data_IF_020735660568
#
_entry.id   IF_020735660568
#
_cell.length_a   1.000
_cell.length_b   1.000
_cell.length_c   1.000
_cell.angle_alpha   90.00
_cell.angle_beta   90.00
_cell.angle_gamma   90.00
#
_symmetry.space_group_name_H-M   'P 1'
#
loop_
_entity.id
_entity.type
_entity.pdbx_description
1 polymer ?
#
# COMPACT_ATOMS: atom_id res chain seq x y z
N UNK A 1 24.43 -14.51 -7.29
CA UNK A 1 23.48 -14.66 -8.65
C UNK A 1 21.76 -15.21 -7.63
N UNK A 2 21.92 -15.37 -6.43
CA UNK A 2 20.72 -15.81 -6.07
C UNK A 2 19.52 -15.74 -5.32
N UNK A 3 19.73 -14.39 -4.87
CA UNK A 3 18.78 -13.57 -3.99
C UNK A 3 18.19 -12.49 -4.68
N UNK A 4 18.03 -12.34 -5.95
CA UNK A 4 16.70 -11.41 -6.82
C UNK A 4 15.33 -11.76 -6.58
N UNK A 5 15.31 -13.11 -7.12
CA UNK A 5 13.50 -13.66 -6.88
C UNK A 5 13.17 -13.33 -5.59
N UNK A 6 13.66 -13.90 -4.63
CA UNK A 6 13.19 -14.18 -3.37
C UNK A 6 12.92 -12.40 -2.87
N UNK A 7 13.46 -11.63 -3.07
CA UNK A 7 13.56 -10.10 -2.84
C UNK A 7 11.94 -9.48 -3.29
N UNK A 8 11.73 -9.42 -4.51
CA UNK A 8 11.27 -9.03 -5.56
C UNK A 8 9.75 -9.70 -5.20
N UNK A 9 9.93 -10.91 -4.99
CA UNK A 9 8.68 -12.01 -4.88
C UNK A 9 8.22 -11.34 -2.90
N UNK A 10 9.11 -10.89 -2.15
CA UNK A 10 8.82 -10.63 -0.84
C UNK A 10 7.80 -9.58 -0.85
N UNK A 11 8.77 -8.31 -1.84
CA UNK A 11 7.91 -7.01 -2.06
C UNK A 11 6.39 -6.89 -2.40
N UNK A 12 6.12 -8.15 -3.34
CA UNK A 12 4.69 -8.32 -4.38
C UNK A 12 4.01 -8.37 -2.96
N UNK A 13 4.40 -9.50 -2.20
CA UNK A 13 3.29 -10.31 -0.90
C UNK A 13 3.23 -9.28 0.03
N UNK A 14 4.22 -8.39 0.40
CA UNK A 14 3.83 -7.03 1.20
C UNK A 14 3.05 -6.04 0.74
N UNK A 15 3.00 -5.37 -0.56
CA UNK A 15 2.57 -4.39 -1.63
C UNK A 15 1.03 -4.97 -1.76
N UNK A 16 0.83 -6.83 -1.66
CA UNK A 16 -0.01 -7.25 -1.86
C UNK A 16 -1.18 -7.20 -0.59
N UNK A 17 -0.68 -7.63 0.30
CA UNK A 17 -1.13 -7.54 1.67
C UNK A 17 -1.60 -6.30 2.10
N UNK A 18 -0.78 -5.21 1.91
CA UNK A 18 -0.97 -4.09 2.17
C UNK A 18 -2.31 -3.15 1.71
N UNK A 19 -2.25 -4.03 0.33
CA UNK A 19 -3.29 -2.98 -0.32
C UNK A 19 -4.67 -3.76 -0.05
N UNK A 20 -4.41 -5.18 0.49
CA UNK A 20 -6.16 -5.86 0.77
C UNK A 20 -6.39 -4.84 2.30
N UNK A 21 -5.41 -5.14 2.95
CA UNK A 21 -5.27 -4.27 4.26
C UNK A 21 -6.37 -2.76 3.93
N UNK A 22 -5.83 -2.10 3.30
CA UNK A 22 -6.42 -0.82 2.52
C UNK A 22 -7.86 -0.83 2.07
N UNK A 23 -7.99 -1.88 1.33
CA UNK A 23 -9.38 -1.69 1.08
C UNK A 23 -10.16 -2.65 2.19
N UNK A 24 -10.29 -3.29 2.70
CA UNK A 24 -10.69 -3.93 3.96
C UNK A 24 -11.15 -2.73 5.13
N UNK A 25 -9.72 -1.99 5.04
CA UNK A 25 -10.13 -0.57 6.20
C UNK A 25 -11.47 0.17 5.52
N UNK A 26 -11.07 0.61 4.31
CA UNK A 26 -12.11 1.82 3.41
C UNK A 26 -13.84 0.86 3.49
N UNK A 27 -13.70 -0.67 3.42
CA UNK A 27 -14.94 -0.98 3.26
C UNK A 27 -14.99 -1.25 4.93
N UNK A 28 -14.70 -1.28 5.61
CA UNK A 28 -15.16 -1.06 6.95
C UNK A 28 -15.67 -0.10 7.47
N UNK A 29 -14.63 1.25 7.13
CA UNK A 29 -15.02 2.64 7.09
C UNK A 29 -16.19 2.80 6.71
N UNK A 30 -16.63 2.44 5.26
CA UNK A 30 -18.28 2.55 5.12
C UNK A 30 -19.27 2.37 5.19
N UNK A 31 -19.03 1.00 6.49
CA UNK A 31 -20.18 0.29 7.61
C UNK A 31 -20.24 1.04 8.94
N UNK A 32 -19.23 2.26 8.84
CA UNK A 32 -18.88 2.91 9.91
C UNK A 32 -18.71 2.20 11.10
N UNK A 33 -17.74 1.16 11.17
CA UNK A 33 -17.76 0.61 12.21
C UNK A 33 -16.16 1.25 12.91
N UNK A 34 -17.02 2.51 13.69
CA UNK A 34 -15.80 3.27 14.42
C UNK A 34 -14.90 2.70 15.50
N UNK A 35 -15.04 1.50 15.79
CA UNK A 35 -14.21 0.66 16.86
C UNK A 35 -13.19 -0.25 16.12
N UNK A 36 -13.08 0.05 14.81
CA UNK A 36 -11.93 -1.00 14.33
C UNK A 36 -11.21 0.22 13.90
N UNK A 37 -11.41 1.81 13.66
CA UNK A 37 -10.75 2.30 12.74
C UNK A 37 -9.62 3.40 13.36
N UNK A 38 -9.10 2.88 14.70
CA UNK A 38 -8.26 3.65 15.37
C UNK A 38 -6.54 3.33 14.56
N UNK A 39 -7.01 2.26 13.75
CA UNK A 39 -5.57 2.21 12.76
C UNK A 39 -5.80 3.37 12.03
N UNK A 40 -5.78 4.25 12.42
CA UNK A 40 -6.17 5.54 11.58
C UNK A 40 -5.38 5.91 10.51
N UNK A 41 -5.73 5.84 9.17
CA UNK A 41 -5.58 6.42 8.11
C UNK A 41 -5.64 8.12 8.42
N UNK A 42 -4.06 8.98 8.03
CA UNK A 42 -4.67 10.75 8.22
C UNK A 42 -5.86 10.88 7.10
N UNK A 43 -5.98 9.90 6.32
CA UNK A 43 -7.71 10.09 5.20
C UNK A 43 -8.71 10.34 6.08
N UNK A 44 -8.84 10.04 7.41
CA UNK A 44 -10.04 9.69 8.60
C UNK A 44 -9.95 11.64 9.06
N UNK A 45 -9.47 12.02 8.90
CA UNK A 45 -9.37 13.70 9.17
C UNK A 45 -10.03 14.28 7.99
N UNK A 46 -9.84 13.90 6.64
CA UNK A 46 -10.42 14.65 5.98
C UNK A 46 -11.86 14.79 5.41
N UNK A 47 -12.37 14.17 6.57
CA UNK A 47 -14.26 13.90 6.26
C UNK A 47 -14.45 12.46 5.87
N UNK A 48 -15.63 11.86 6.37
CA UNK A 48 -15.87 10.26 6.54
C UNK A 48 -15.90 9.90 4.76
N UNK A 49 -16.74 10.58 4.36
CA UNK A 49 -17.16 10.08 3.03
C UNK A 49 -16.08 10.54 2.28
N UNK A 50 -14.45 11.43 1.92
CA UNK A 50 -13.61 11.88 1.31
C UNK A 50 -12.69 10.79 1.35
N UNK A 51 -12.86 10.31 2.88
CA UNK A 51 -11.86 9.52 3.63
C UNK A 51 -11.69 7.91 2.70
N UNK A 52 -13.74 7.40 2.70
CA UNK A 52 -13.81 6.28 2.51
C UNK A 52 -13.54 6.08 0.55
N UNK A 53 -13.81 6.94 -0.02
CA UNK A 53 -13.40 7.20 -1.50
C UNK A 53 -12.29 7.14 -1.97
N UNK A 54 -10.76 7.64 -1.20
CA UNK A 54 -9.88 7.53 -1.47
C UNK A 54 -8.78 6.55 -0.66
N UNK A 55 -9.56 6.02 0.24
CA UNK A 55 -9.34 4.87 0.64
C UNK A 55 -9.25 3.53 -0.33
N UNK A 56 -10.49 3.53 -0.90
CA UNK A 56 -10.87 2.59 -1.47
C UNK A 56 -9.87 2.53 -2.96
N UNK A 57 -9.75 3.77 -3.33
CA UNK A 57 -9.13 4.39 -4.96
C UNK A 57 -7.52 3.76 -4.24
N UNK A 58 -6.96 4.35 -3.68
CA UNK A 58 -5.75 3.88 -3.18
C UNK A 58 -5.23 2.09 -2.91
N UNK A 59 -5.95 1.83 -2.22
CA UNK A 59 -6.41 0.25 -2.08
C UNK A 59 -6.12 -0.76 -3.55
N UNK A 60 -7.28 0.22 -4.33
CA UNK A 60 -6.75 -0.78 -5.58
C UNK A 60 -5.78 -0.35 -6.48
N UNK A 61 -5.16 0.78 -6.30
CA UNK A 61 -4.13 1.39 -7.11
C UNK A 61 -2.76 0.54 -6.20
N UNK A 62 -2.30 0.01 -5.31
CA UNK A 62 -1.71 -0.71 -4.45
C UNK A 62 -1.64 -2.19 -4.85
N UNK A 63 -3.14 -2.67 -5.25
CA UNK A 63 -3.20 -3.91 -5.78
C UNK A 63 -2.67 -4.02 -7.51
N UNK A 64 -2.94 -3.02 -8.55
CA UNK A 64 -2.39 -3.04 -9.55
C UNK A 64 -0.81 -2.85 -9.06
N UNK A 65 -0.18 -1.87 -8.81
CA UNK A 65 0.78 -1.65 -8.44
C UNK A 65 2.12 -2.75 -7.60
N UNK A 66 1.24 -3.93 -7.10
CA UNK A 66 2.16 -4.99 -6.61
C UNK A 66 1.84 -5.89 -7.74
N UNK A 67 1.14 -5.88 -8.69
CA UNK A 67 1.64 -6.62 -10.00
C UNK A 67 2.96 -6.11 -10.78
N UNK A 68 3.71 -4.63 -10.74
CA UNK A 68 4.28 -4.14 -11.63
C UNK A 68 5.48 -3.33 -10.79
N UNK A 69 5.45 -3.73 -9.55
CA UNK A 69 6.46 -3.75 -8.39
C UNK A 69 8.09 -3.59 -9.01
N UNK A 70 8.41 -4.22 -9.87
CA UNK A 70 9.21 -4.73 -10.70
C UNK A 70 9.74 -2.95 -11.22
N UNK A 71 8.72 -2.50 -11.80
CA UNK A 71 8.87 -0.86 -12.83
C UNK A 71 9.01 -0.25 -11.57
N UNK A 72 10.20 0.51 -11.66
CA UNK A 72 10.50 1.39 -10.66
C UNK A 72 9.68 3.02 -10.39
N UNK A 73 8.95 3.21 -11.78
CA UNK A 73 7.84 4.30 -11.22
C UNK A 73 6.92 3.96 -10.75
N UNK A 74 6.21 2.92 -10.63
CA UNK A 74 5.20 1.92 -9.58
C UNK A 74 5.59 2.09 -8.43
N UNK A 75 7.08 1.15 -8.42
CA UNK A 75 7.45 1.35 -6.79
C UNK A 75 7.52 2.66 -6.29
N UNK A 76 7.76 3.93 -6.98
CA UNK A 76 7.35 5.32 -6.71
C UNK A 76 6.34 6.03 -5.91
N UNK A 77 5.41 5.62 -7.14
CA UNK A 77 3.90 5.78 -6.91
C UNK A 77 3.27 4.73 -5.36
N UNK A 78 4.01 3.85 -5.60
CA UNK A 78 3.95 2.90 -4.05
C UNK A 78 4.53 3.89 -2.94
N UNK A 79 5.37 3.97 -2.95
CA UNK A 79 5.79 4.97 -1.53
C UNK A 79 5.06 6.39 -1.98
N UNK A 80 4.88 7.04 -2.38
CA UNK A 80 4.30 8.26 -2.15
C UNK A 80 2.35 8.04 -1.83
N UNK A 81 2.24 6.68 -2.09
CA UNK A 81 0.66 6.91 -2.30
C UNK A 81 0.49 5.99 -0.42
N UNK A 82 1.36 4.82 -0.02
CA UNK A 82 1.62 4.61 1.15
C UNK A 82 2.33 5.51 2.32
N UNK A 83 2.67 6.43 2.41
CA UNK A 83 2.60 7.97 3.00
C UNK A 83 1.36 8.36 3.01
N UNK A 84 1.06 9.02 2.07
CA UNK A 84 -0.06 9.84 1.98
C UNK A 84 -1.45 9.04 2.91
N UNK A 85 -1.55 7.95 2.55
CA UNK A 85 -2.98 7.24 3.62
C UNK A 85 -2.52 6.48 4.87
N UNK A 86 -1.51 6.99 5.62
CA UNK A 86 -1.06 7.28 6.60
C UNK A 86 -1.03 6.12 7.55
N UNK A 87 -1.71 4.86 7.11
CA UNK A 87 -2.16 3.60 8.22
C UNK A 87 -1.46 2.75 7.82
N UNK A 88 -1.46 1.55 8.85
CA UNK A 88 -1.12 0.24 8.42
C UNK A 88 -0.87 -0.30 7.46
N UNK A 89 -2.12 -0.53 6.21
CA UNK A 89 -2.23 -0.96 5.07
C UNK A 89 -1.00 0.23 4.31
N UNK A 90 -0.94 1.10 4.41
CA UNK A 90 -0.32 1.61 3.57
C UNK A 90 0.92 1.90 4.15
N UNK A 91 1.94 1.70 5.02
CA UNK A 91 2.86 1.65 5.64
C UNK A 91 3.51 0.14 4.97
N UNK A 92 2.73 -0.94 4.82
CA UNK A 92 2.94 -2.09 4.18
C UNK A 92 2.86 -2.12 2.65
N UNK A 93 2.52 -1.14 2.26
CA UNK A 93 2.49 -0.48 0.71
C UNK A 93 3.89 0.01 0.51
N UNK A 94 4.07 1.07 1.56
CA UNK A 94 5.13 1.69 1.49
C UNK A 94 6.75 1.29 1.78
N UNK A 95 6.37 0.00 2.38
CA UNK A 95 7.65 -1.54 2.62
C UNK A 95 8.03 -1.83 1.42
N UNK A 96 6.84 -2.32 1.04
CA UNK A 96 7.04 -3.24 -0.06
C UNK A 96 7.37 -2.50 -1.46
N UNK A 97 7.01 -0.93 -1.86
CA UNK A 97 7.60 0.20 -3.22
C UNK A 97 9.04 0.04 -2.98
N UNK A 98 9.46 0.22 -1.57
CA UNK A 98 10.83 0.33 -1.03
C UNK A 98 11.62 -0.74 -1.22
N UNK A 99 10.90 -1.47 -1.08
CA UNK A 99 12.14 -2.91 -1.40
C UNK A 99 11.83 -3.51 -2.84
N UNK A 100 10.82 -3.29 -3.42
CA UNK A 100 10.89 -3.01 -4.86
C UNK A 100 11.83 -2.29 -5.69
N UNK A 101 12.29 -0.91 -4.96
CA UNK A 101 13.13 0.07 -5.53
C UNK A 101 14.44 0.05 -5.53
N UNK A 102 14.72 -0.78 -4.23
CA UNK A 102 16.15 -1.27 -3.78
C UNK A 102 16.56 -2.56 -4.42
N UNK A 103 15.51 -3.67 -4.84
CA UNK A 103 15.73 -4.54 -5.76
C UNK A 103 16.08 -4.51 -7.19
N UNK A 104 15.59 -3.28 -7.64
CA UNK A 104 15.82 -2.50 -9.07
C UNK A 104 17.21 -1.84 -9.17
N UNK A 105 17.48 -0.85 -8.37
CA UNK A 105 18.76 -0.10 -8.15
C UNK A 105 19.76 -0.92 -7.72
N UNK A 106 19.88 -1.76 -6.37
CA UNK A 106 20.82 -2.70 -5.91
C UNK A 106 20.65 -3.51 -6.81
N UNK A 107 21.48 -3.85 -8.09
CA UNK A 107 21.84 -4.95 -8.58
C UNK A 107 23.02 -6.16 -7.35
N UNK A 108 22.35 -6.66 -6.71
CA UNK A 108 23.38 -7.39 -5.70
C UNK A 108 23.27 -8.81 -6.57
#
# INVERSE_FOLDING_TARGET
>A
MASQVPLLTLAKFLVLIGGIVLLVGGILQAIDVRALMDFGTNLARLGSFTGIVVGILVGILALVGSREVANPAWSLILLILGLFVGSLGGILVFIGGLIGLVAHYVKV
#
